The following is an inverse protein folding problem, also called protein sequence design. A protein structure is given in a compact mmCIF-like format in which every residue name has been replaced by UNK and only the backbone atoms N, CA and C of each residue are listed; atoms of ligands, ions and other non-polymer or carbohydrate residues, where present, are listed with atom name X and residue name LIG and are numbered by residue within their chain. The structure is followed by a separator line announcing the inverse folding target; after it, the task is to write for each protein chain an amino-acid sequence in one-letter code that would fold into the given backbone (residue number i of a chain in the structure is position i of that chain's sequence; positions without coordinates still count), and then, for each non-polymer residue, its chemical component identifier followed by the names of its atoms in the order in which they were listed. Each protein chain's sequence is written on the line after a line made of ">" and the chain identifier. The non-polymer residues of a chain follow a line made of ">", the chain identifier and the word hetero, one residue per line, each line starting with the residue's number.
data_IF_588088805149
#
_entry.id   IF_588088805149
#
_cell.length_a   1.000
_cell.length_b   1.000
_cell.length_c   1.000
_cell.angle_alpha   90.00
_cell.angle_beta   90.00
_cell.angle_gamma   90.00
#
_symmetry.space_group_name_H-M   'P 1'
#
loop_
_entity.id
_entity.type
_entity.pdbx_description
1 polymer ?
#
# COMPACT_ATOMS: atom_id res chain seq x y z
N UNK A 1 15.80 -5.31 9.86
CA UNK A 1 15.55 -4.13 10.56
C UNK A 1 14.63 -3.73 10.71
N UNK A 2 14.57 -3.53 12.51
CA UNK A 2 13.17 -3.02 12.64
C UNK A 2 12.31 -1.63 12.23
N UNK A 3 11.45 -1.76 12.68
CA UNK A 3 10.04 -0.83 12.36
C UNK A 3 11.07 0.87 12.67
N UNK A 4 11.60 0.89 13.88
CA UNK A 4 11.74 2.58 14.41
C UNK A 4 13.20 2.72 13.43
N UNK A 5 13.43 1.37 12.92
CA UNK A 5 15.06 2.02 12.03
C UNK A 5 14.51 2.36 10.53
N UNK A 6 13.43 2.06 10.12
CA UNK A 6 12.89 2.41 9.04
C UNK A 6 12.16 3.54 8.79
N UNK A 7 11.18 3.80 9.99
CA UNK A 7 10.66 5.25 10.13
C UNK A 7 11.51 6.61 9.33
N UNK A 8 12.98 6.86 9.92
CA UNK A 8 12.95 8.09 9.48
C UNK A 8 14.03 7.29 8.13
N UNK A 9 13.81 6.70 7.64
CA UNK A 9 14.41 6.15 6.47
C UNK A 9 13.48 6.75 5.23
N UNK A 10 12.05 6.38 5.84
CA UNK A 10 10.92 6.16 4.83
C UNK A 10 10.85 7.84 4.86
N UNK A 11 10.93 9.02 5.99
CA UNK A 11 10.88 10.26 5.77
C UNK A 11 11.68 11.09 4.67
N UNK A 12 12.84 10.88 4.97
CA UNK A 12 14.17 10.96 4.11
C UNK A 12 14.04 10.55 2.42
N UNK A 13 13.22 9.46 1.93
CA UNK A 13 12.90 9.01 0.67
C UNK A 13 11.93 10.47 0.64
N UNK A 14 10.51 10.18 1.38
CA UNK A 14 9.11 11.37 0.73
C UNK A 14 9.64 12.65 1.04
N UNK A 15 10.68 13.17 2.00
CA UNK A 15 11.35 14.41 1.47
C UNK A 15 12.17 14.68 0.75
N UNK A 16 12.51 14.06 0.02
CA UNK A 16 13.71 14.61 -1.11
C UNK A 16 13.06 15.38 -2.14
N UNK A 17 13.34 16.44 -1.71
CA UNK A 17 12.85 17.44 -3.24
C UNK A 17 13.56 17.03 -4.55
N UNK A 18 14.94 16.35 -4.54
CA UNK A 18 15.71 16.20 -5.60
C UNK A 18 15.08 14.84 -6.92
N UNK A 19 13.79 14.00 -6.37
CA UNK A 19 13.15 13.04 -6.96
C UNK A 19 11.58 13.57 -7.53
N UNK A 20 10.89 12.71 -8.32
CA UNK A 20 9.55 13.16 -8.40
C UNK A 20 8.85 12.10 -7.73
N UNK A 21 7.25 12.85 -7.31
CA UNK A 21 6.71 12.34 -6.49
C UNK A 21 6.19 10.49 -6.91
N UNK A 22 6.65 9.88 -8.08
CA UNK A 22 6.14 8.49 -8.37
C UNK A 22 7.55 7.80 -7.83
N UNK A 23 8.59 8.35 -8.02
CA UNK A 23 10.07 7.56 -7.14
C UNK A 23 10.24 7.89 -5.84
N UNK A 24 9.49 8.52 -5.42
CA UNK A 24 9.50 8.86 -3.96
C UNK A 24 8.59 7.61 -3.48
N UNK A 25 7.52 7.10 -4.10
CA UNK A 25 6.87 6.68 -3.70
C UNK A 25 6.73 4.88 -4.38
N UNK A 26 7.94 4.75 -5.27
CA UNK A 26 8.47 3.83 -5.59
C UNK A 26 10.00 3.25 -4.90
N UNK A 27 10.65 3.74 -4.76
CA UNK A 27 11.55 4.26 -3.72
C UNK A 27 11.19 3.54 -1.98
N UNK A 28 10.09 3.92 -1.63
CA UNK A 28 9.20 3.88 -0.45
C UNK A 28 8.85 2.17 -0.18
N UNK A 29 7.98 1.62 -1.58
CA UNK A 29 8.02 0.47 -1.46
C UNK A 29 9.19 -0.33 -1.58
N UNK A 30 10.21 -0.25 -2.69
CA UNK A 30 11.38 -1.02 -2.64
C UNK A 30 12.17 -0.89 -1.06
N UNK A 31 12.09 -0.32 -0.47
CA UNK A 31 12.79 -0.02 0.93
C UNK A 31 11.87 -0.69 1.86
N UNK A 32 10.45 -0.98 2.05
CA UNK A 32 9.88 -1.75 2.44
C UNK A 32 9.87 -3.11 2.28
N UNK A 33 9.73 -3.82 0.95
CA UNK A 33 10.23 -5.33 0.44
C UNK A 33 11.43 -5.43 0.60
N UNK A 34 12.51 -4.33 0.88
CA UNK A 34 13.58 -5.31 0.84
C UNK A 34 14.62 -5.68 2.25
N UNK A 35 13.73 -4.61 3.17
CA UNK A 35 14.38 -4.21 4.60
C UNK A 35 13.21 -5.50 5.68
N UNK A 36 11.86 -5.93 4.90
CA UNK A 36 10.96 -6.52 5.79
C UNK A 36 10.77 -7.87 4.87
N UNK A 37 11.30 -9.13 5.94
CA UNK A 37 11.18 -10.38 5.33
C UNK A 37 10.13 -10.66 4.42
N UNK A 38 8.91 -10.50 5.13
CA UNK A 38 7.55 -11.19 4.89
C UNK A 38 6.65 -9.93 4.10
N UNK A 39 7.42 -9.59 3.63
CA UNK A 39 6.81 -8.22 2.32
C UNK A 39 7.56 -8.08 1.21
N UNK A 40 6.58 -9.06 0.23
CA UNK A 40 7.13 -9.78 -0.68
C UNK A 40 6.70 -8.79 -1.95
N UNK A 41 5.32 -8.43 -1.62
CA UNK A 41 5.15 -7.30 -3.03
C UNK A 41 4.33 -5.91 -2.01
N UNK A 42 4.67 -5.07 -2.52
CA UNK A 42 4.29 -3.26 -1.53
C UNK A 42 4.28 -2.55 -2.78
N UNK A 43 2.85 -1.75 -2.74
CA UNK A 43 2.17 -1.16 -3.58
C UNK A 43 1.27 0.31 -2.97
N UNK A 44 1.42 1.07 -3.84
CA UNK A 44 0.62 2.49 -3.30
C UNK A 44 -0.79 2.22 -4.67
N UNK A 45 -1.97 2.14 -4.13
CA UNK A 45 -3.07 2.55 -5.15
C UNK A 45 -3.52 3.71 -4.71
N UNK A 46 -4.15 4.72 -5.62
CA UNK A 46 -5.06 6.09 -5.59
C UNK A 46 -6.46 6.02 -6.64
N UNK A 47 -7.21 6.79 -5.35
CA UNK A 47 -8.53 6.61 -6.72
C UNK A 47 -7.89 7.28 -7.87
N UNK A 48 -8.63 6.91 -8.69
CA UNK A 48 -8.63 7.19 -10.40
C UNK A 48 -9.34 8.19 -10.33
N UNK A 49 -9.29 9.50 -10.38
CA UNK A 49 -9.96 10.52 -10.02
C UNK A 49 -11.27 10.47 -10.09
N UNK A 50 -12.11 10.87 -10.51
CA UNK A 50 -13.74 10.92 -9.91
C UNK A 50 -14.29 9.29 -10.09
N UNK A 51 -13.91 8.38 -10.79
CA UNK A 51 -14.02 6.93 -10.94
C UNK A 51 -14.34 6.09 -9.67
N UNK A 52 -15.20 5.28 -9.22
CA UNK A 52 -15.33 4.33 -8.16
C UNK A 52 -14.00 3.42 -8.25
N UNK A 53 -13.24 3.76 -8.76
CA UNK A 53 -11.59 2.59 -8.98
C UNK A 53 -10.61 2.97 -8.51
N UNK A 54 -9.66 2.63 -7.94
CA UNK A 54 -8.56 2.32 -7.52
C UNK A 54 -7.37 2.11 -9.30
N UNK A 55 -6.12 3.09 -8.69
CA UNK A 55 -5.42 2.99 -9.66
C UNK A 55 -3.97 2.77 -9.28
N UNK A 56 -3.06 1.96 -9.26
CA UNK A 56 -2.14 1.26 -9.14
C UNK A 56 -0.50 2.45 -9.29
N UNK A 57 -0.03 3.05 -8.91
CA UNK A 57 0.73 4.07 -9.22
C UNK A 57 2.36 3.89 -9.12
N UNK A 58 2.50 2.81 -7.54
CA UNK A 58 3.94 2.52 -7.86
C UNK A 58 3.76 1.03 -6.77
N UNK A 59 4.80 0.37 -7.13
CA UNK A 59 4.75 -0.96 -6.72
C UNK A 59 6.16 -1.60 -6.44
N UNK A 60 6.61 -2.22 -5.45
CA UNK A 60 7.95 -3.16 -5.70
C UNK A 60 8.02 -4.53 -5.55
N UNK A 61 7.90 -5.59 -6.30
CA UNK A 61 7.59 -7.10 -5.76
C UNK A 61 7.50 -7.06 -7.70
N UNK A 62 6.89 -8.48 -8.01
CA UNK A 62 6.65 -9.17 -9.36
C UNK A 62 5.60 -8.06 -10.06
N UNK A 63 5.73 -7.68 -11.39
CA UNK A 63 4.45 -7.01 -12.07
C UNK A 63 3.06 -8.05 -11.53
N UNK A 64 2.23 -6.98 -12.04
CA UNK A 64 0.84 -7.58 -11.03
C UNK A 64 -0.31 -7.24 -12.42
N UNK A 65 -1.31 -7.69 -12.93
CA UNK A 65 -2.16 -7.74 -14.12
C UNK A 65 -3.00 -6.17 -13.34
N UNK A 66 -3.32 -6.29 -12.15
CA UNK A 66 -4.44 -5.66 -11.19
C UNK A 66 -3.70 -4.47 -10.78
N UNK A 67 -4.05 -3.13 -12.23
CA UNK A 67 -3.68 -2.33 -12.08
C UNK A 67 -4.78 -1.11 -11.89
N UNK A 68 -5.76 -1.60 -12.40
CA UNK A 68 -7.01 -1.01 -12.05
C UNK A 68 -8.59 -2.20 -11.02
N UNK A 69 -8.56 -1.40 -9.84
CA UNK A 69 -9.56 -2.02 -9.13
C UNK A 69 -10.78 -1.33 -9.00
N UNK A 70 -11.97 -2.27 -9.16
CA UNK A 70 -13.16 -0.98 -8.93
C UNK A 70 -13.37 -1.35 -7.36
N UNK A 71 -14.12 -0.40 -6.80
CA UNK A 71 -14.40 0.37 -5.21
C UNK A 71 -15.32 -1.66 -5.14
N UNK A 72 -14.85 -2.06 -4.01
CA UNK A 72 -15.66 -3.06 -3.21
C UNK A 72 -14.92 -4.72 -4.16
N UNK A 73 -14.01 -4.33 -4.81
CA UNK A 73 -13.48 -5.75 -5.49
C UNK A 73 -12.37 -5.88 -4.78
N UNK A 74 -12.40 -7.64 -4.41
CA UNK A 74 -11.13 -8.01 -3.28
C UNK A 74 -10.81 -7.17 -2.03
N UNK A 75 -9.84 -7.23 -1.62
CA UNK A 75 -9.50 -6.51 -0.29
C UNK A 75 -9.37 -5.52 -0.85
N UNK A 76 -8.57 -4.75 -1.51
CA UNK A 76 -7.80 -3.03 -1.73
C UNK A 76 -9.31 -2.74 -2.07
N UNK A 77 -10.20 -2.97 -2.95
CA UNK A 77 -11.24 -2.55 -3.28
C UNK A 77 -12.39 -1.99 -1.84
N UNK A 78 -12.33 -3.20 -1.14
CA UNK A 78 -13.13 -3.46 0.40
C UNK A 78 -12.53 -2.63 0.86
N UNK A 79 -11.40 -1.88 1.50
CA UNK A 79 -10.45 -1.06 1.98
C UNK A 79 -11.10 0.48 1.41
N UNK A 80 -11.65 0.54 0.12
CA UNK A 80 -11.41 2.09 -0.35
C UNK A 80 -13.32 2.37 -0.30
N UNK A 81 -13.66 1.35 0.24
CA UNK A 81 -15.17 1.89 1.02
C UNK A 81 -15.19 1.89 2.18
N UNK A 82 -14.83 0.70 3.08
CA UNK A 82 -14.54 0.65 4.92
C UNK A 82 -13.75 1.41 5.17
N UNK A 83 -12.88 2.38 4.33
CA UNK A 83 -11.97 3.68 5.61
C UNK A 83 -10.89 2.94 6.53
N UNK A 84 -11.11 0.86 6.76
CA UNK A 84 -10.81 0.45 7.64
C UNK A 84 -9.40 -0.42 7.42
N UNK A 85 -8.41 -0.26 8.47
CA UNK A 85 -7.60 -1.42 7.76
C UNK A 85 -7.92 -2.85 8.04
N UNK A 86 -7.49 -3.42 6.67
CA UNK A 86 -8.05 -4.78 6.52
C UNK A 86 -6.47 -5.84 6.88
N UNK A 87 -6.72 -6.61 7.93
CA UNK A 87 -5.52 -7.87 8.09
C UNK A 87 -6.04 -8.79 7.31
N UNK A 88 -5.60 -9.69 7.01
CA UNK A 88 -6.04 -11.01 6.16
C UNK A 88 -4.60 -11.84 5.90
N UNK A 89 -4.89 -12.93 7.24
CA UNK A 89 -3.69 -13.65 7.69
C UNK A 89 -4.01 -14.89 6.93
N UNK A 90 -4.98 -15.38 6.06
CA UNK A 90 -5.27 -16.15 4.89
C UNK A 90 -5.90 -16.00 4.02
N UNK A 91 -5.78 -15.22 2.66
CA UNK A 91 -6.27 -15.02 1.50
C UNK A 91 -7.29 -15.85 0.70
N UNK A 92 -6.68 -17.70 0.90
CA UNK A 92 -7.54 -17.94 0.81
C UNK A 92 -8.74 -18.30 1.51
N UNK A 93 -8.90 -17.63 2.80
CA UNK A 93 -10.67 -17.43 3.23
C UNK A 93 -11.50 -16.82 3.03
N UNK A 94 -10.79 -15.82 2.28
CA UNK A 94 -11.38 -14.53 1.80
C UNK A 94 -12.08 -15.04 0.70
N UNK A 95 -14.02 -14.78 0.62
CA UNK A 95 -14.73 -14.93 -0.72
C UNK A 95 -14.36 -14.00 -1.83
N UNK A 96 -13.83 -12.94 -1.18
CA UNK A 96 -14.02 -11.64 -2.52
C UNK A 96 -12.39 -11.34 -2.51
N UNK A 97 -11.53 -12.36 -2.91
CA UNK A 97 -10.00 -12.08 -3.11
C UNK A 97 -9.87 -12.20 -4.38
N UNK A 98 -8.65 -11.16 -4.94
CA UNK A 98 -8.70 -11.00 -6.27
C UNK A 98 -6.61 -11.54 -6.25
N UNK A 99 -6.59 -12.85 -6.42
CA UNK A 99 -5.50 -12.99 -6.35
C UNK A 99 -4.03 -12.61 -7.52
N UNK A 100 -3.29 -12.24 -6.95
CA UNK A 100 -2.12 -11.33 -8.07
C UNK A 100 -1.31 -12.64 -8.37
N UNK A 101 -0.96 -13.39 -7.54
CA UNK A 101 -0.33 -14.68 -7.54
C UNK A 101 -0.15 -15.84 -6.71
N UNK A 102 -0.44 -16.83 -6.76
CA UNK A 102 -0.51 -18.37 -6.39
C UNK A 102 0.87 -18.57 -5.02
N UNK A 103 1.28 -17.53 -4.95
CA UNK A 103 2.56 -17.88 -3.43
C UNK A 103 2.38 -16.93 -2.80
N UNK A 104 0.64 -16.10 -2.78
CA UNK A 104 0.09 -14.82 -2.00
C UNK A 104 -0.62 -15.82 -0.66
N UNK A 105 0.26 -15.93 0.31
CA UNK A 105 -0.84 -16.44 1.50
C UNK A 105 -1.51 -15.28 2.41
N UNK A 106 -1.33 -13.99 2.52
CA UNK A 106 -1.75 -12.71 3.61
C UNK A 106 -1.39 -11.67 2.75
N UNK A 107 -2.58 -10.92 3.21
CA UNK A 107 -2.31 -9.55 2.56
C UNK A 107 -2.36 -8.50 4.11
N UNK A 108 -2.10 -7.58 3.86
CA UNK A 108 -2.40 -6.26 4.46
C UNK A 108 -2.90 -4.97 3.81
N UNK A 109 -3.63 -4.09 3.75
CA UNK A 109 -3.89 -3.32 3.53
C UNK A 109 -4.37 -2.41 4.12
N UNK A 110 -3.86 -0.97 4.24
CA UNK A 110 -4.07 0.24 5.11
C UNK A 110 -4.78 1.22 4.41
N UNK A 111 -5.44 2.10 4.93
CA UNK A 111 -6.01 3.08 3.91
C UNK A 111 -5.15 4.48 3.85
N UNK A 112 -5.20 5.65 3.22
CA UNK A 112 -4.19 6.55 3.01
C UNK A 112 -4.81 7.78 3.10
N UNK A 113 -5.15 8.49 4.27
CA UNK A 113 -5.79 9.49 4.04
C UNK A 113 -5.19 11.34 3.94
N UNK A 114 -6.18 11.74 3.29
CA UNK A 114 -5.50 13.21 3.51
C UNK A 114 -6.64 13.93 3.42
N UNK A 115 -6.51 14.71 4.91
CA UNK A 115 -7.72 15.46 5.15
C UNK A 115 -9.19 15.07 5.90
N UNK A 116 -8.90 13.85 6.08
CA UNK A 116 -9.54 12.97 6.46
C UNK A 116 -10.23 12.36 5.45
N UNK A 117 -10.20 12.17 4.24
CA UNK A 117 -10.63 11.62 3.27
C UNK A 117 -9.75 10.56 2.92
N UNK A 118 -10.33 9.00 2.72
CA UNK A 118 -10.00 8.20 2.04
C UNK A 118 -9.23 8.27 0.68
N UNK A 119 -7.89 8.29 0.10
CA UNK A 119 -7.61 8.83 -1.12
C UNK A 119 -6.95 7.51 -1.32
N UNK A 120 -6.43 6.76 -0.82
CA UNK A 120 -5.77 5.86 -1.51
C UNK A 120 -5.25 4.75 -0.44
N UNK A 121 -4.18 3.66 -0.65
CA UNK A 121 -3.80 2.71 0.54
C UNK A 121 -2.41 2.10 -0.08
N UNK A 122 -2.04 1.98 0.93
CA UNK A 122 -0.89 0.63 0.44
C UNK A 122 -1.47 -1.00 1.04
N UNK A 123 -0.77 -1.43 0.06
CA UNK A 123 -0.73 -2.84 -0.23
C UNK A 123 0.30 -3.41 0.16
N UNK A 124 0.24 -4.72 0.67
CA UNK A 124 1.20 -5.54 1.00
C UNK A 124 0.41 -6.78 1.07
N UNK A 125 1.48 -7.96 -0.10
CA UNK A 125 1.53 -9.29 -0.18
C UNK A 125 2.36 -10.08 0.62
N UNK A 126 2.62 -10.76 1.48
CA UNK A 126 3.01 -12.01 1.69
C UNK A 126 2.90 -13.18 1.47
N UNK A 127 4.08 -14.08 1.17
CA UNK A 127 3.93 -15.95 1.03
C UNK A 127 4.22 -16.19 1.74
N UNK A 128 4.07 -15.72 3.54
CA UNK A 128 4.09 -16.24 4.88
C UNK A 128 2.62 -15.80 5.10
N UNK A 129 2.08 -17.17 5.84
CA UNK A 129 0.72 -17.07 6.51
C UNK A 129 1.13 -16.63 8.22
N UNK A 130 -0.30 -15.65 7.78
CA UNK A 130 -0.56 -15.24 9.11
C UNK A 130 1.15 -14.36 9.75
N UNK A 131 1.73 -12.98 8.81
CA UNK A 131 2.82 -12.58 9.24
C UNK A 131 2.52 -11.54 10.07
N UNK A 132 1.53 -10.70 9.69
CA UNK A 132 0.78 -9.35 10.10
C UNK A 132 0.70 -9.68 11.88
N UNK A 133 0.92 -8.24 12.39
CA UNK A 133 0.54 -7.95 13.86
C UNK A 133 0.47 -6.44 13.86
N UNK A 134 0.04 -6.39 15.16
CA UNK A 134 -0.33 -4.82 15.01
C UNK A 134 0.54 -3.67 15.33
N UNK A 135 2.05 -4.28 15.19
CA UNK A 135 3.22 -3.20 14.93
C UNK A 135 2.81 -3.08 13.17
N UNK A 136 3.01 -3.96 12.61
CA UNK A 136 2.84 -3.54 11.15
C UNK A 136 1.51 -2.60 10.67
N UNK A 137 0.72 -2.69 11.59
CA UNK A 137 -0.62 -1.61 10.80
C UNK A 137 -0.23 -0.64 11.88
N UNK A 138 0.56 -0.46 12.61
CA UNK A 138 0.94 1.17 13.35
C UNK A 138 2.40 1.66 12.14
N UNK A 139 3.20 0.75 11.74
CA UNK A 139 4.26 1.40 10.86
C UNK A 139 3.55 1.37 9.72
N UNK A 140 2.77 1.03 9.02
CA UNK A 140 2.17 1.35 7.50
C UNK A 140 1.07 2.02 8.01
N UNK A 141 0.75 2.75 8.64
CA UNK A 141 -0.26 4.11 9.13
C UNK A 141 0.81 4.92 9.38
N UNK A 142 2.08 4.87 9.69
CA UNK A 142 2.70 5.97 10.36
C UNK A 142 3.45 6.16 8.53
N UNK A 143 3.93 5.30 7.28
CA UNK A 143 4.23 5.28 6.33
C UNK A 143 3.29 6.06 5.23
N UNK A 144 2.29 5.48 5.70
CA UNK A 144 0.68 6.79 4.67
C UNK A 144 1.18 8.12 5.41
N UNK A 145 0.68 8.25 6.70
CA UNK A 145 0.73 9.66 7.09
C UNK A 145 1.98 10.65 6.15
N UNK A 146 3.13 9.71 6.30
CA UNK A 146 4.38 10.73 5.58
C UNK A 146 4.27 10.94 4.21
N UNK A 147 3.42 9.56 3.45
CA UNK A 147 3.04 9.91 2.00
C UNK A 147 1.99 10.94 1.50
N UNK A 148 1.10 10.94 2.99
CA UNK A 148 -0.05 12.32 3.11
C UNK A 148 0.28 13.71 2.76
N UNK A 149 1.99 13.78 3.26
CA UNK A 149 2.81 15.03 3.86
C UNK A 149 2.80 15.29 2.06
N UNK A 150 3.63 14.54 0.90
CA UNK A 150 3.79 15.00 -0.06
C UNK A 150 3.45 16.07 -0.95
N UNK A 151 3.74 16.83 -1.09
CA UNK A 151 3.52 17.78 -2.13
C UNK A 151 3.25 16.90 -3.62
N UNK A 152 2.16 17.64 -4.40
CA UNK A 152 2.04 16.89 -5.81
C UNK A 152 1.51 15.94 -6.08
N UNK A 153 1.29 15.18 -4.51
CA UNK A 153 1.00 13.86 -4.30
C UNK A 153 -0.35 13.82 -5.88
N UNK A 154 -1.50 14.75 -5.99
CA UNK A 154 -2.73 14.19 -6.43
C UNK A 154 -2.47 14.79 -8.04
N UNK A 155 -1.42 15.78 -8.46
CA UNK A 155 -0.75 15.79 -9.63
C UNK A 155 -1.78 15.23 -10.82
N UNK A 156 -1.35 13.48 -10.21
CA UNK A 156 -1.69 12.85 -11.67
C UNK A 156 -3.64 12.95 -11.97
N UNK A 157 -4.13 12.91 -10.67
CA UNK A 157 -5.62 12.64 -10.72
C UNK A 157 -6.41 13.61 -11.91
N UNK A 158 -5.75 14.82 -11.56
CA UNK A 158 -6.54 15.51 -12.89
C UNK A 158 -6.82 15.51 -14.28
#
# INVERSE_FOLDING_TARGET
>A
MDFESLKPKVTAILSDSLISTDEKLTQTCELLRDNVAYYNWVGFYFRNGNKEELKLRAFAGEPTDHTIIPFGKGICGQVAVSNQNFVVPDVKAQDNYIACSIYVKAEIVIPLFVNGENIGQIDIDSHTADPFTEADERFLEFVNMEVAKVSNLFSFDI
#
